data_IF_941000334280
#
_entry.id   IF_941000334280
#
_cell.length_a   1.000
_cell.length_b   1.000
_cell.length_c   1.000
_cell.angle_alpha   90.00
_cell.angle_beta   90.00
_cell.angle_gamma   90.00
#
_symmetry.space_group_name_H-M   'P 1'
#
loop_
_entity.id
_entity.type
_entity.pdbx_description
1 polymer ?
#
# COMPACT_ATOMS: atom_id res chain seq x y z
N UNK A 1 -30.66 8.06 33.20
CA UNK A 1 -31.64 8.06 32.54
C UNK A 1 -30.89 9.55 31.47
N UNK A 2 -29.92 10.34 31.49
CA UNK A 2 -29.07 11.40 30.67
C UNK A 2 -28.31 10.56 29.60
N UNK A 3 -27.37 9.69 30.19
CA UNK A 3 -26.27 9.00 28.77
C UNK A 3 -27.11 8.57 28.58
N UNK A 4 -28.41 7.50 28.12
CA UNK A 4 -29.27 7.06 27.04
C UNK A 4 -29.53 7.62 26.12
N UNK A 5 -29.82 8.78 26.26
CA UNK A 5 -30.44 9.98 25.39
C UNK A 5 -28.95 10.89 24.56
N UNK A 6 -28.13 11.14 25.42
CA UNK A 6 -27.02 11.38 24.49
C UNK A 6 -26.73 10.08 23.17
N UNK A 7 -26.65 8.92 23.53
CA UNK A 7 -26.19 7.87 22.69
C UNK A 7 -26.91 7.64 21.75
N UNK A 8 -28.17 8.10 21.86
CA UNK A 8 -29.36 7.54 20.92
C UNK A 8 -29.44 8.93 19.94
N UNK A 9 -28.79 9.79 20.13
CA UNK A 9 -29.32 11.08 19.82
C UNK A 9 -27.77 11.47 18.86
N UNK A 10 -26.59 10.63 19.32
CA UNK A 10 -25.06 10.75 19.01
C UNK A 10 -25.28 9.35 16.98
N UNK A 11 -26.38 8.47 17.42
CA UNK A 11 -26.18 7.20 16.76
C UNK A 11 -27.03 7.67 15.37
N UNK A 12 -27.94 8.74 15.58
CA UNK A 12 -28.96 9.48 14.74
C UNK A 12 -28.11 10.49 13.51
N UNK A 13 -27.11 10.71 13.79
CA UNK A 13 -26.03 11.72 13.26
C UNK A 13 -25.26 11.31 11.81
N UNK A 14 -25.39 9.78 12.13
CA UNK A 14 -23.70 8.79 11.04
C UNK A 14 -25.14 8.50 10.21
N UNK A 15 -25.81 8.52 9.77
CA UNK A 15 -26.89 7.92 8.40
C UNK A 15 -26.46 8.19 7.30
N UNK A 16 -26.61 6.84 6.38
CA UNK A 16 -26.61 7.32 5.04
C UNK A 16 -26.83 8.63 4.20
N UNK A 17 -27.48 9.48 4.79
CA UNK A 17 -27.96 10.89 4.57
C UNK A 17 -27.14 11.85 4.64
N UNK A 18 -25.96 11.59 5.28
CA UNK A 18 -25.08 12.72 5.30
C UNK A 18 -23.73 12.12 4.35
N UNK A 19 -23.70 11.02 3.02
CA UNK A 19 -22.91 10.92 2.21
C UNK A 19 -22.94 11.82 1.01
N UNK A 20 -22.49 12.91 0.63
CA UNK A 20 -22.28 13.62 -0.45
C UNK A 20 -22.05 12.87 -1.77
N UNK A 21 -21.15 11.89 -1.53
CA UNK A 21 -20.60 10.70 -3.07
C UNK A 21 -20.10 9.31 -2.34
N UNK A 22 -20.82 8.55 -2.94
CA UNK A 22 -20.52 7.36 -2.97
C UNK A 22 -19.60 6.85 -3.23
N UNK A 23 -18.64 5.55 -2.43
CA UNK A 23 -17.30 4.92 -2.70
C UNK A 23 -17.83 4.50 -4.31
N UNK A 24 -16.83 4.29 -5.35
CA UNK A 24 -17.01 3.74 -6.66
C UNK A 24 -17.76 4.83 -7.40
N UNK A 25 -18.24 5.63 -7.26
CA UNK A 25 -18.77 6.95 -8.26
C UNK A 25 -17.40 7.90 -8.48
N UNK A 26 -17.95 8.22 -9.69
CA UNK A 26 -16.95 9.17 -9.97
C UNK A 26 -17.61 10.57 -10.55
N UNK A 27 -16.75 11.90 -9.45
CA UNK A 27 -17.44 12.95 -9.79
C UNK A 27 -16.66 14.06 -10.91
N UNK A 28 -17.73 14.75 -12.22
CA UNK A 28 -17.21 15.36 -12.76
C UNK A 28 -16.03 16.39 -12.30
N UNK A 29 -14.65 16.44 -13.22
CA UNK A 29 -13.46 17.28 -12.68
C UNK A 29 -12.97 17.66 -14.93
N UNK A 30 -12.81 18.79 -14.42
CA UNK A 30 -11.97 19.39 -15.93
C UNK A 30 -10.87 19.29 -16.34
N UNK A 31 -10.38 18.15 -15.83
CA UNK A 31 -8.72 17.56 -16.11
C UNK A 31 -8.34 17.44 -17.25
N UNK A 32 -9.58 16.97 -18.57
CA UNK A 32 -9.44 17.07 -19.75
C UNK A 32 -9.40 15.31 -20.19
N UNK A 33 -9.49 14.50 -18.80
CA UNK A 33 -9.62 12.53 -19.51
C UNK A 33 -11.12 12.46 -19.20
N UNK A 34 -11.60 11.81 -20.22
CA UNK A 34 -13.03 10.87 -19.88
C UNK A 34 -13.32 10.17 -18.68
N UNK A 35 -14.81 9.93 -18.54
CA UNK A 35 -14.88 9.41 -17.16
C UNK A 35 -14.82 7.77 -17.48
N UNK A 36 -14.48 7.58 -17.83
CA UNK A 36 -14.02 5.75 -18.18
C UNK A 36 -12.85 5.87 -18.16
N UNK A 37 -12.02 6.46 -18.37
CA UNK A 37 -10.68 6.80 -18.56
C UNK A 37 -10.56 6.91 -16.57
N UNK A 38 -10.67 7.58 -15.93
CA UNK A 38 -11.10 8.36 -15.02
C UNK A 38 -11.38 7.04 -14.21
N UNK A 39 -12.52 5.91 -13.93
CA UNK A 39 -13.26 5.17 -13.63
C UNK A 39 -11.91 4.16 -13.00
N UNK A 40 -11.44 3.59 -14.73
CA UNK A 40 -10.69 2.52 -14.40
C UNK A 40 -9.25 2.83 -13.64
N UNK A 41 -8.55 3.91 -13.96
CA UNK A 41 -7.49 4.86 -13.30
C UNK A 41 -7.26 4.96 -11.67
N UNK A 42 -9.13 5.21 -11.35
CA UNK A 42 -9.61 5.16 -9.90
C UNK A 42 -9.51 4.03 -9.24
N UNK A 43 -9.83 2.95 -9.82
CA UNK A 43 -10.09 1.07 -9.57
C UNK A 43 -8.67 0.59 -9.32
N UNK A 44 -7.77 1.07 -10.06
CA UNK A 44 -6.28 0.52 -9.77
C UNK A 44 -5.36 1.24 -8.88
N UNK A 45 -5.68 2.80 -8.77
CA UNK A 45 -5.16 3.65 -7.64
C UNK A 45 -5.72 3.01 -6.25
N UNK A 46 -7.04 2.77 -6.17
CA UNK A 46 -7.50 2.01 -4.71
C UNK A 46 -7.40 0.49 -4.45
N UNK A 47 -7.21 -0.07 -5.58
CA UNK A 47 -6.22 -1.49 -5.25
C UNK A 47 -4.93 -1.59 -4.80
N UNK A 48 -4.06 -0.35 -5.11
CA UNK A 48 -2.99 -0.49 -5.12
C UNK A 48 -2.52 0.61 -3.57
N UNK A 49 -3.40 1.74 -2.96
CA UNK A 49 -3.50 2.32 -2.05
C UNK A 49 -3.93 0.84 -0.61
N UNK A 50 -5.07 0.26 -1.30
CA UNK A 50 -5.19 -0.71 0.16
C UNK A 50 -3.50 -1.45 0.09
N UNK A 51 -2.76 -2.24 -0.88
CA UNK A 51 -2.16 -2.76 -0.63
C UNK A 51 -0.71 -2.13 -0.17
N UNK A 52 -0.86 -0.79 -0.38
CA UNK A 52 0.69 0.02 0.13
C UNK A 52 0.27 0.28 1.54
N UNK A 53 -1.25 0.13 1.96
CA UNK A 53 -1.80 0.10 3.52
C UNK A 53 -1.09 -0.85 4.20
N UNK A 54 -1.56 -1.96 3.63
CA UNK A 54 -1.31 -3.15 4.40
C UNK A 54 0.23 -3.33 4.47
N UNK A 55 1.04 -3.31 2.95
CA UNK A 55 2.39 -3.18 3.36
C UNK A 55 3.09 -2.15 4.79
N UNK A 56 2.27 -1.10 4.16
CA UNK A 56 3.00 -0.06 5.50
C UNK A 56 2.93 -0.35 6.99
N UNK A 57 1.37 -1.42 7.25
CA UNK A 57 1.44 -1.59 8.51
C UNK A 57 1.91 -3.02 8.89
N UNK A 58 2.15 -3.70 7.74
CA UNK A 58 3.48 -4.90 8.06
C UNK A 58 5.21 -4.51 8.44
N UNK A 59 5.04 -3.45 7.70
CA UNK A 59 6.83 -2.61 8.19
C UNK A 59 6.29 -2.29 9.81
N UNK A 60 5.49 -1.50 10.42
CA UNK A 60 5.77 -1.54 11.42
C UNK A 60 5.54 -2.72 12.55
N UNK A 61 4.47 -3.53 12.15
CA UNK A 61 4.38 -4.93 12.48
C UNK A 61 5.71 -5.38 12.88
N UNK A 62 6.79 -5.67 11.94
CA UNK A 62 8.08 -5.87 12.12
C UNK A 62 9.04 -5.64 12.42
N UNK A 63 9.12 -4.05 12.40
CA UNK A 63 9.95 -2.93 13.07
C UNK A 63 9.78 -3.68 14.68
N UNK A 64 8.38 -3.39 14.83
CA UNK A 64 8.70 -3.77 16.76
C UNK A 64 8.78 -5.11 16.99
N UNK A 65 8.82 -6.14 16.31
CA UNK A 65 8.83 -7.62 15.86
C UNK A 65 10.14 -7.62 15.74
N UNK A 66 10.90 -7.50 15.02
CA UNK A 66 12.09 -7.62 14.86
C UNK A 66 13.20 -7.72 16.34
N UNK A 67 14.12 -8.86 16.31
CA UNK A 67 15.35 -9.03 17.33
C UNK A 67 16.27 -9.60 16.57
N UNK A 68 17.37 -9.98 17.47
CA UNK A 68 18.41 -11.17 17.03
C UNK A 68 19.70 -10.10 16.78
N UNK A 69 20.92 -10.37 16.15
CA UNK A 69 21.87 -10.36 15.73
C UNK A 69 21.98 -8.63 14.66
N UNK A 70 20.87 -8.69 13.87
CA UNK A 70 20.93 -7.74 12.77
C UNK A 70 19.55 -6.59 13.40
N UNK A 71 19.15 -7.05 14.90
CA UNK A 71 17.67 -6.35 15.22
C UNK A 71 18.34 -4.51 14.75
N UNK A 72 19.27 -4.00 15.02
CA UNK A 72 19.19 -2.32 15.47
C UNK A 72 19.33 -2.13 13.58
N UNK A 73 19.86 -2.92 12.67
CA UNK A 73 19.82 -2.43 11.71
C UNK A 73 18.20 -2.25 10.57
N UNK A 74 17.71 -3.32 11.10
CA UNK A 74 16.30 -4.02 10.22
C UNK A 74 15.43 -2.94 10.81
N UNK A 75 15.47 -2.75 12.61
CA UNK A 75 14.18 -1.68 13.24
C UNK A 75 14.84 -0.63 12.19
N UNK A 76 15.88 0.01 12.10
CA UNK A 76 15.95 1.10 11.36
C UNK A 76 15.57 1.34 9.51
N UNK A 77 15.78 0.39 9.12
CA UNK A 77 15.54 -0.48 7.68
C UNK A 77 13.95 -0.24 7.68
N UNK A 78 13.50 -1.02 8.24
CA UNK A 78 11.87 -1.53 8.36
C UNK A 78 11.12 0.14 8.84
N UNK A 79 11.31 1.21 9.79
CA UNK A 79 11.01 2.30 9.86
C UNK A 79 11.26 3.45 8.65
N UNK A 80 12.35 3.33 8.19
CA UNK A 80 12.31 3.89 6.98
C UNK A 80 11.14 3.75 5.91
N UNK A 81 11.24 2.62 5.92
CA UNK A 81 10.12 2.05 4.14
C UNK A 81 9.46 2.33 4.51
N UNK A 82 8.62 1.99 6.30
CA UNK A 82 7.35 2.48 6.69
C UNK A 82 7.03 4.25 6.65
N UNK A 83 7.73 4.79 6.66
CA UNK A 83 7.76 6.04 6.12
C UNK A 83 7.41 6.35 4.52
N UNK A 84 8.62 5.82 3.99
CA UNK A 84 8.50 6.12 2.36
C UNK A 84 6.66 5.42 1.94
N UNK A 85 6.28 4.24 2.91
CA UNK A 85 5.59 3.86 2.09
C UNK A 85 3.80 4.80 2.75
N UNK A 86 4.25 5.70 3.54
CA UNK A 86 3.38 6.90 3.87
C UNK A 86 3.17 7.58 2.76
N UNK A 87 4.05 8.34 2.40
CA UNK A 87 4.22 9.18 1.50
C UNK A 87 3.18 8.48 0.12
N UNK A 88 3.89 7.39 -0.56
CA UNK A 88 2.71 6.48 -1.70
C UNK A 88 1.86 6.79 -1.27
N UNK A 89 1.35 6.18 -0.38
CA UNK A 89 -0.33 6.18 0.30
C UNK A 89 -0.93 7.79 0.28
N UNK A 90 -0.45 8.61 0.65
CA UNK A 90 -1.16 9.76 0.50
C UNK A 90 -1.22 10.34 -0.86
N UNK A 91 -0.06 10.31 -1.72
CA UNK A 91 0.23 10.30 -3.64
C UNK A 91 -0.84 9.56 -4.12
N UNK A 92 -0.75 8.11 -3.43
CA UNK A 92 -1.92 7.42 -3.96
C UNK A 92 -3.45 8.11 -3.69
N UNK A 93 -3.54 8.07 -2.64
CA UNK A 93 -5.34 8.66 -2.11
C UNK A 93 -5.26 9.81 -2.86
N UNK A 94 -4.68 10.87 -2.69
CA UNK A 94 -4.55 12.70 -3.49
C UNK A 94 -4.96 12.12 -5.01
N UNK A 95 -4.48 11.26 -5.62
CA UNK A 95 -4.49 11.31 -7.36
C UNK A 95 -6.34 10.49 -7.32
N UNK A 96 -6.66 9.65 -6.76
CA UNK A 96 -8.15 8.90 -7.00
C UNK A 96 -8.86 10.43 -6.12
N UNK A 97 -8.66 11.08 -5.35
CA UNK A 97 -9.31 12.27 -5.00
C UNK A 97 -8.90 13.35 -6.14
N UNK A 98 -8.07 13.73 -6.85
CA UNK A 98 -7.99 14.57 -7.95
C UNK A 98 -8.46 13.91 -9.35
N UNK A 99 -8.79 12.82 -10.03
CA UNK A 99 -9.77 12.56 -10.78
C UNK A 99 -11.24 12.04 -10.41
N UNK A 100 -11.76 12.61 -9.43
CA UNK A 100 -12.56 12.51 -9.03
C UNK A 100 -13.52 11.18 -8.18
N UNK A 101 -12.44 10.39 -7.94
CA UNK A 101 -13.38 9.52 -6.69
C UNK A 101 -13.11 9.49 -5.82
N UNK A 102 -13.11 8.43 -4.65
CA UNK A 102 -13.37 8.54 -3.21
C UNK A 102 -11.97 7.78 -2.86
N UNK A 103 -10.92 7.65 -2.86
CA UNK A 103 -9.73 7.00 -1.65
C UNK A 103 -10.68 5.54 -0.76
N UNK A 104 -9.82 4.91 -0.70
CA UNK A 104 -10.50 3.85 0.52
C UNK A 104 -9.36 4.26 1.54
N UNK A 105 -10.02 3.93 2.83
CA UNK A 105 -9.47 4.61 3.76
C UNK A 105 -9.56 3.87 4.94
N UNK A 106 -11.00 3.51 5.06
CA UNK A 106 -11.15 2.94 6.82
C UNK A 106 -10.09 1.18 6.47
N UNK A 107 -9.57 1.25 7.89
CA UNK A 107 -8.79 -0.46 8.12
C UNK A 107 -9.74 -1.32 7.61
N UNK A 108 -11.00 -1.79 8.09
CA UNK A 108 -11.97 -2.45 7.60
C UNK A 108 -11.60 -2.70 6.32
N UNK A 109 -12.13 -2.13 5.51
CA UNK A 109 -12.21 -1.32 3.97
C UNK A 109 -10.84 -2.18 3.19
N UNK A 110 -9.97 -1.32 4.17
CA UNK A 110 -8.11 -2.22 3.12
C UNK A 110 -8.17 -3.30 3.73
N UNK A 111 -8.56 -3.88 5.10
CA UNK A 111 -8.33 -5.32 5.19
C UNK A 111 -9.05 -6.59 4.21
N UNK A 112 -10.31 -5.65 3.97
CA UNK A 112 -11.25 -6.30 2.44
C UNK A 112 -10.42 -6.05 1.19
N UNK A 113 -10.32 -5.29 0.59
CA UNK A 113 -9.80 -4.84 -0.91
C UNK A 113 -8.10 -5.42 -0.78
N UNK A 114 -7.40 -5.51 0.62
CA UNK A 114 -5.86 -5.85 -0.17
C UNK A 114 -5.99 -6.85 -0.66
N UNK A 115 -5.38 -7.20 -1.45
CA UNK A 115 -4.73 -8.86 -1.88
C UNK A 115 -3.41 -9.36 -1.33
N UNK A 116 -2.59 -8.43 0.05
CA UNK A 116 -1.69 -8.79 0.78
C UNK A 116 -1.98 -9.61 1.83
N UNK A 117 -1.65 -11.24 1.52
CA UNK A 117 -2.70 -11.92 2.78
C UNK A 117 -1.75 -11.47 4.29
N UNK A 118 -2.98 -11.42 5.36
CA UNK A 118 -3.05 -11.71 6.71
C UNK A 118 -1.97 -12.10 7.25
N UNK A 119 -1.22 -11.67 8.53
CA UNK A 119 0.11 -12.13 8.40
C UNK A 119 -0.22 -12.96 9.98
N UNK A 120 0.80 -14.28 10.47
CA UNK A 120 0.27 -14.14 11.88
C UNK A 120 0.65 -13.25 12.73
N UNK A 121 0.00 -12.98 14.22
CA UNK A 121 -0.31 -12.34 15.26
C UNK A 121 1.38 -12.41 15.33
N UNK A 122 1.64 -13.46 16.27
CA UNK A 122 3.10 -13.81 16.56
C UNK A 122 3.94 -13.36 15.75
N UNK A 123 5.23 -13.23 16.40
CA UNK A 123 6.68 -12.53 16.26
C UNK A 123 7.31 -13.81 15.81
N UNK A 124 7.78 -13.26 14.32
CA UNK A 124 8.25 -14.46 13.50
C UNK A 124 9.97 -14.52 13.19
N UNK A 125 10.71 -14.82 12.78
CA UNK A 125 12.21 -15.27 12.32
C UNK A 125 12.22 -13.90 11.35
N UNK A 126 13.52 -13.61 11.70
CA UNK A 126 13.98 -12.78 10.99
C UNK A 126 14.14 -13.20 9.71
N UNK A 127 14.24 -14.13 9.18
CA UNK A 127 14.19 -14.52 7.40
C UNK A 127 12.46 -14.59 6.88
N UNK A 128 11.76 -14.97 7.98
CA UNK A 128 10.42 -15.30 7.44
C UNK A 128 9.92 -13.88 7.21
N UNK A 129 10.36 -12.68 8.75
CA UNK A 129 9.76 -11.24 8.03
C UNK A 129 9.70 -10.62 6.74
N UNK A 130 11.47 -10.86 6.73
CA UNK A 130 11.89 -10.46 5.43
C UNK A 130 11.21 -11.24 4.14
N UNK A 131 11.06 -12.05 3.97
CA UNK A 131 10.18 -13.12 3.01
C UNK A 131 8.95 -12.16 3.16
N UNK A 132 8.12 -12.38 3.79
CA UNK A 132 6.87 -11.73 3.96
C UNK A 132 6.62 -10.37 3.33
N UNK A 133 7.47 -9.57 3.63
CA UNK A 133 7.98 -8.12 2.55
C UNK A 133 8.06 -8.32 1.56
N UNK A 134 9.06 -9.33 1.31
CA UNK A 134 9.31 -9.28 -0.02
C UNK A 134 8.13 -10.06 -0.88
N UNK A 135 7.53 -10.96 -0.29
CA UNK A 135 5.76 -11.79 -1.04
C UNK A 135 5.10 -10.58 -1.23
N UNK A 136 5.00 -9.38 -0.13
CA UNK A 136 3.98 -8.33 -0.12
C UNK A 136 4.44 -7.04 -1.41
N UNK A 137 5.71 -6.83 -1.42
CA UNK A 137 6.28 -6.10 -2.74
C UNK A 137 6.10 -6.74 -4.10
N UNK A 138 6.33 -7.96 -4.54
CA UNK A 138 5.83 -8.38 -5.67
C UNK A 138 4.58 -8.36 -5.87
N UNK A 139 3.46 -8.75 -5.05
CA UNK A 139 2.18 -8.42 -5.13
C UNK A 139 2.16 -7.33 -5.76
N UNK A 140 2.51 -6.11 -4.80
CA UNK A 140 2.38 -4.44 -5.09
C UNK A 140 2.91 -4.56 -6.80
N UNK A 141 3.95 -5.06 -6.73
CA UNK A 141 4.66 -4.50 -8.15
C UNK A 141 4.18 -4.99 -9.50
N UNK A 142 3.83 -6.87 -9.14
CA UNK A 142 2.85 -6.87 -10.56
C UNK A 142 1.65 -5.85 -10.63
N UNK A 143 0.73 -5.63 -9.68
CA UNK A 143 -0.62 -5.05 -9.95
C UNK A 143 0.14 -3.70 -10.55
N UNK A 144 1.15 -2.86 -9.98
CA UNK A 144 1.18 -1.43 -9.97
C UNK A 144 1.86 -1.20 -11.67
N UNK A 145 2.48 -2.43 -12.28
CA UNK A 145 3.26 -2.30 -13.70
C UNK A 145 2.06 -2.50 -15.12
N UNK A 146 0.84 -3.61 -14.39
CA UNK A 146 -0.24 -3.67 -14.79
C UNK A 146 -1.25 -2.23 -15.21
N UNK A 147 -1.31 -1.81 -13.54
CA UNK A 147 -1.88 -0.54 -14.02
C UNK A 147 -1.16 0.43 -14.80
N UNK A 148 -0.19 0.42 -14.49
CA UNK A 148 0.77 1.48 -15.26
C UNK A 148 0.54 1.59 -16.61
N UNK A 149 0.60 0.22 -17.57
CA UNK A 149 0.35 0.20 -18.09
C UNK A 149 -0.81 0.51 -19.14
N UNK A 150 -1.92 -0.02 -18.64
CA UNK A 150 -2.94 0.48 -18.61
C UNK A 150 -3.37 1.99 -18.62
N UNK A 151 -2.95 2.64 -17.66
CA UNK A 151 -2.69 4.31 -17.70
C UNK A 151 -2.42 4.78 -18.83
N UNK A 152 -0.92 4.31 -19.46
CA UNK A 152 -0.48 4.69 -20.58
C UNK A 152 -1.45 4.31 -21.60
N UNK A 153 -1.98 3.27 -21.87
CA UNK A 153 -2.95 3.03 -22.95
C UNK A 153 -4.01 3.68 -23.22
N UNK A 154 -4.28 4.34 -21.65
CA UNK A 154 -5.45 4.97 -21.91
C UNK A 154 -5.41 6.83 -22.11
N UNK A 155 -3.99 7.17 -22.05
CA UNK A 155 -3.86 8.44 -21.92
C UNK A 155 -3.76 9.33 -20.66
N UNK A 156 -4.13 8.14 -19.40
CA UNK A 156 -3.61 9.33 -18.33
C UNK A 156 -2.36 8.75 -17.55
N UNK A 157 -1.53 9.91 -18.39
CA UNK A 157 -0.03 9.88 -17.88
C UNK A 157 0.40 10.37 -16.98
N UNK A 158 -0.47 11.07 -16.04
CA UNK A 158 -0.51 11.56 -14.52
C UNK A 158 -0.30 10.31 -13.55
N UNK A 159 -1.64 9.13 -14.31
CA UNK A 159 -1.28 8.20 -12.93
C UNK A 159 -0.51 7.27 -13.59
N UNK A 160 -0.03 7.17 -15.12
CA UNK A 160 1.26 6.05 -15.07
C UNK A 160 2.45 6.78 -14.71
N UNK A 161 2.90 7.91 -14.62
CA UNK A 161 4.20 8.17 -13.89
C UNK A 161 3.57 8.20 -12.32
N UNK A 162 2.88 8.71 -11.69
CA UNK A 162 2.39 8.39 -10.39
C UNK A 162 3.00 6.81 -10.48
N UNK A 163 2.40 5.69 -10.91
CA UNK A 163 2.78 4.59 -10.63
C UNK A 163 4.65 4.16 -11.08
N UNK A 164 5.14 4.85 -11.89
CA UNK A 164 6.68 4.25 -12.49
C UNK A 164 7.51 5.00 -12.03
N UNK A 165 7.34 6.14 -11.79
CA UNK A 165 8.27 7.05 -10.65
C UNK A 165 8.24 6.66 -9.59
N UNK A 166 6.94 6.74 -8.75
CA UNK A 166 7.31 6.86 -7.51
C UNK A 166 7.42 5.31 -7.13
N UNK A 167 5.70 4.71 -7.09
CA UNK A 167 5.81 3.13 -6.65
C UNK A 167 6.54 2.41 -6.87
N UNK A 168 6.59 1.85 -8.07
CA UNK A 168 7.34 1.00 -8.74
C UNK A 168 8.89 0.95 -7.95
N UNK A 169 9.36 2.38 -8.54
CA UNK A 169 10.68 2.69 -7.98
C UNK A 169 11.34 2.50 -6.68
N UNK A 170 9.98 3.27 -5.74
CA UNK A 170 10.63 2.89 -4.41
C UNK A 170 10.15 1.65 -4.00
N UNK A 171 9.14 0.70 -4.30
CA UNK A 171 9.06 -0.45 -4.15
C UNK A 171 10.36 -1.43 -5.02
N UNK A 172 10.97 -1.31 -5.81
CA UNK A 172 11.76 -1.82 -6.06
C UNK A 172 13.02 -1.44 -5.43
N UNK A 173 13.47 -0.83 -4.63
CA UNK A 173 14.58 -0.33 -4.03
C UNK A 173 14.45 -0.71 -3.01
N UNK A 174 13.31 -0.88 -2.30
CA UNK A 174 12.59 -2.05 -0.56
C UNK A 174 13.18 -3.15 -1.02
N UNK A 175 12.66 -3.73 -2.23
CA UNK A 175 13.19 -5.05 -2.36
C UNK A 175 14.75 -5.41 -2.30
N UNK A 176 15.14 -3.97 -3.21
CA UNK A 176 16.70 -4.84 -3.27
C UNK A 176 17.14 -4.23 -1.76
N UNK A 177 17.26 -3.63 -1.00
CA UNK A 177 17.35 -3.91 0.50
C UNK A 177 17.32 -4.98 0.78
N UNK A 178 16.24 -5.74 1.06
CA UNK A 178 15.44 -6.42 1.36
C UNK A 178 16.48 -7.86 1.32
N UNK A 179 16.46 -7.63 -0.09
CA UNK A 179 17.49 -9.33 -0.70
C UNK A 179 18.62 -9.06 0.15
N UNK A 180 19.24 -8.36 0.09
CA UNK A 180 20.62 -8.31 0.36
C UNK A 180 20.67 -8.42 2.38
N UNK A 181 19.60 -8.45 3.15
CA UNK A 181 19.86 -9.00 4.13
C UNK A 181 19.31 -10.74 4.01
N UNK A 182 19.27 -11.45 3.00
CA UNK A 182 18.91 -12.74 2.95
C UNK A 182 20.27 -13.60 1.99
N UNK A 183 21.04 -12.52 1.38
CA UNK A 183 22.11 -13.11 0.75
C UNK A 183 23.33 -13.53 1.77
N UNK A 184 23.12 -14.88 1.61
CA UNK A 184 24.17 -15.59 1.88
C UNK A 184 25.89 -15.50 1.90
N UNK A 185 26.39 -14.92 3.09
CA UNK A 185 27.23 -13.67 3.12
C UNK A 185 28.73 -14.30 2.41
N UNK A 186 28.42 -15.11 1.04
CA UNK A 186 29.88 -15.17 0.30
C UNK A 186 29.33 -14.89 -1.14
N UNK A 187 29.39 -13.62 -1.55
CA UNK A 187 29.72 -13.34 -2.50
C UNK A 187 30.35 -13.83 -3.85
N UNK A 188 31.42 -14.26 -3.16
CA UNK A 188 32.46 -15.21 -4.15
C UNK A 188 32.47 -16.82 -4.01
N UNK A 189 31.00 -17.34 -3.88
CA UNK A 189 31.39 -18.44 -3.75
C UNK A 189 32.08 -19.65 -3.98
N UNK A 190 33.27 -19.51 -3.15
CA UNK A 190 34.04 -20.95 -3.47
C UNK A 190 33.71 -21.96 -3.38
N UNK A 191 33.65 -22.33 -4.47
CA UNK A 191 33.05 -24.10 -4.40
C UNK A 191 34.52 -24.70 -4.08
N UNK A 192 33.86 -25.20 -2.55
CA UNK A 192 34.55 -26.01 -2.18
C UNK A 192 34.62 -27.63 -3.12
N UNK A 193 35.66 -27.17 -3.85
CA UNK A 193 36.09 -28.38 -4.43
C UNK A 193 36.01 -29.78 -3.47
N UNK A 194 35.54 -31.27 -4.22
CA UNK A 194 35.65 -32.13 -3.52
C UNK A 194 36.78 -32.61 -4.12
#
# INVERSE_FOLDING_TARGET
MVLTRISESRNRQHGKDNVIQEFGTVYPVPIGLGENVRSTSIGALNQTLADTMMLRDLYKKHHWQVSGATFYQLHLLFDKHYAEQVELMDALAERVTALGGVPLAAPHDVAEASAIPRPPKGRESVPAQISRLLDAHEQVLIECRKAAKEASQNGDDGTNDLFVSDVIRTNEMHVFFLCEHLADGDPHGHQKGA
#
